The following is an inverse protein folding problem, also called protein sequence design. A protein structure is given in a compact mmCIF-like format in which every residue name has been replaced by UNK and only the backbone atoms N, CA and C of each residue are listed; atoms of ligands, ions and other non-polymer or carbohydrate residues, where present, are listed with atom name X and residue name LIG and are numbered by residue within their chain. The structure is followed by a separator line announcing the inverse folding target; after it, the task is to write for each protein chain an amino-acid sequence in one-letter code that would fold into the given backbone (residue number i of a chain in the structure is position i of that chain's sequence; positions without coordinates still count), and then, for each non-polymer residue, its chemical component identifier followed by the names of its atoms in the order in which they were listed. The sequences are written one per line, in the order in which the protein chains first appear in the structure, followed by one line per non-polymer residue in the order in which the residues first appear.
data_IF_284253069361
#
_entry.id   IF_284253069361
#
_cell.length_a   1.000
_cell.length_b   1.000
_cell.length_c   1.000
_cell.angle_alpha   90.00
_cell.angle_beta   90.00
_cell.angle_gamma   90.00
#
_symmetry.space_group_name_H-M   'P 1'
#
loop_
_entity.id
_entity.type
_entity.pdbx_description
1 polymer ?
#
# COMPACT_ATOMS: atom_id res chain seq x y z
N UNK A 1 11.70 -10.91 16.08
CA UNK A 1 10.71 -11.43 15.23
C UNK A 1 11.96 -11.69 13.88
N UNK A 2 11.96 -13.09 13.22
CA UNK A 2 12.83 -13.05 12.05
C UNK A 2 11.86 -12.51 10.77
N UNK A 3 12.35 -11.73 10.09
CA UNK A 3 12.53 -11.11 8.81
C UNK A 3 12.20 -12.13 7.77
N UNK A 4 10.96 -12.47 7.83
CA UNK A 4 10.69 -13.68 6.54
C UNK A 4 10.48 -12.88 4.80
N UNK A 5 10.31 -11.28 5.40
CA UNK A 5 10.77 -10.47 3.84
C UNK A 5 12.08 -10.21 3.65
N UNK A 6 12.74 -10.67 4.17
CA UNK A 6 14.61 -10.58 3.89
C UNK A 6 14.97 -11.49 3.74
N UNK A 7 14.43 -12.93 4.28
CA UNK A 7 15.02 -14.12 4.15
C UNK A 7 14.57 -14.64 2.78
N UNK A 8 13.05 -14.41 2.08
CA UNK A 8 12.95 -15.02 0.72
C UNK A 8 12.63 -13.76 0.12
N UNK A 9 13.06 -12.65 -0.15
CA UNK A 9 12.86 -11.19 -1.17
C UNK A 9 11.53 -11.14 -1.30
N UNK A 10 10.37 -11.17 -0.54
CA UNK A 10 9.12 -10.99 -0.95
C UNK A 10 8.83 -9.63 -0.27
N UNK A 11 8.00 -9.12 -0.55
CA UNK A 11 7.18 -7.77 -0.48
C UNK A 11 6.15 -7.79 0.48
N UNK A 12 5.97 -7.53 1.72
CA UNK A 12 4.79 -7.54 2.44
C UNK A 12 4.35 -5.76 2.42
N UNK A 13 2.34 -5.89 2.40
CA UNK A 13 2.01 -5.18 2.66
C UNK A 13 1.05 -4.95 3.42
N UNK A 14 0.37 -3.90 4.12
CA UNK A 14 -0.62 -3.86 5.27
C UNK A 14 -1.19 -2.72 4.89
N UNK A 15 -2.67 -3.09 5.36
CA UNK A 15 -4.05 -2.23 4.71
C UNK A 15 -4.42 -1.80 6.23
N UNK A 16 -4.54 -0.57 6.63
CA UNK A 16 -4.89 -0.45 7.68
C UNK A 16 -6.21 0.96 7.09
N UNK A 17 -7.33 1.08 8.18
CA UNK A 17 -8.36 1.61 7.76
C UNK A 17 -9.05 2.07 9.15
N UNK A 18 -9.42 3.37 9.44
CA UNK A 18 -10.24 3.99 10.40
C UNK A 18 -11.34 3.55 10.62
N UNK A 19 -11.62 3.13 11.75
CA UNK A 19 -13.30 2.71 12.40
C UNK A 19 -14.06 4.19 12.90
N UNK A 20 -15.56 3.89 12.83
CA UNK A 20 -16.25 5.06 13.32
C UNK A 20 -15.63 6.05 14.58
N UNK A 21 -15.41 5.38 15.09
CA UNK A 21 -14.15 6.34 16.10
C UNK A 21 -13.12 6.48 16.15
N UNK A 22 -12.72 7.04 14.91
CA UNK A 22 -11.23 7.36 14.16
C UNK A 22 -10.30 6.56 14.54
N UNK A 23 -10.20 5.45 15.34
CA UNK A 23 -9.14 4.69 15.39
C UNK A 23 -8.64 3.79 14.08
N UNK A 24 -7.09 3.49 14.19
CA UNK A 24 -6.65 2.85 13.23
C UNK A 24 -6.81 1.00 13.26
N UNK A 25 -7.52 0.77 12.16
CA UNK A 25 -7.54 -0.64 12.33
C UNK A 25 -6.91 -1.52 11.38
N UNK A 26 -5.98 -2.17 11.59
CA UNK A 26 -5.61 -3.60 10.54
C UNK A 26 -7.02 -4.39 9.90
N UNK A 27 -7.00 -4.07 7.63
CA UNK A 27 -8.18 -4.60 7.54
C UNK A 27 -7.44 -5.59 6.91
N UNK A 28 -6.20 -6.02 6.82
CA UNK A 28 -5.43 -7.32 6.01
C UNK A 28 -3.91 -6.76 6.19
N UNK A 29 -3.47 -8.03 5.25
CA UNK A 29 -1.98 -8.09 5.13
C UNK A 29 -1.62 -8.96 3.94
N UNK A 30 -0.62 -9.02 2.89
CA UNK A 30 -0.96 -9.37 1.99
C UNK A 30 0.87 -9.63 1.68
N UNK A 31 1.60 -11.07 1.26
CA UNK A 31 3.17 -10.89 0.95
C UNK A 31 2.97 -11.43 -0.53
N UNK A 32 3.80 -10.77 -1.14
CA UNK A 32 4.04 -10.99 -2.53
C UNK A 32 5.37 -11.21 -3.15
N UNK A 33 5.48 -11.41 -4.37
CA UNK A 33 6.75 -11.76 -4.68
C UNK A 33 8.03 -10.50 -5.18
N UNK A 34 6.91 -9.73 -5.76
CA UNK A 34 7.35 -8.56 -6.59
C UNK A 34 6.54 -7.64 -6.18
N UNK A 35 7.30 -6.11 -7.11
CA UNK A 35 6.43 -5.20 -7.45
C UNK A 35 5.60 -4.90 -8.16
N UNK A 36 5.79 -5.29 -8.44
CA UNK A 36 5.23 -5.05 -10.51
C UNK A 36 3.26 -4.81 -10.42
N UNK A 37 3.30 -3.87 -11.72
CA UNK A 37 1.56 -3.30 -11.81
C UNK A 37 0.96 -4.77 -11.44
N UNK A 38 0.89 -5.96 -11.65
CA UNK A 38 0.29 -7.05 -12.08
C UNK A 38 -0.12 -7.80 -10.70
N UNK A 39 1.08 -7.60 -10.05
CA UNK A 39 1.37 -8.30 -8.41
C UNK A 39 0.37 -7.21 -7.92
N UNK A 40 0.49 -5.94 -8.03
CA UNK A 40 -0.40 -4.74 -6.96
C UNK A 40 -2.00 -4.66 -7.74
N UNK A 41 -2.37 -5.14 -9.05
CA UNK A 41 -3.22 -5.57 -9.58
C UNK A 41 -4.08 -6.33 -8.61
N UNK A 42 -3.57 -7.57 -8.75
CA UNK A 42 -4.19 -8.88 -8.02
C UNK A 42 -4.90 -8.38 -6.42
N UNK A 43 -3.42 -7.85 -6.20
CA UNK A 43 -3.84 -7.43 -4.72
C UNK A 43 -4.41 -6.17 -4.15
N UNK A 44 -4.97 -5.46 -5.07
CA UNK A 44 -5.94 -4.66 -4.67
C UNK A 44 -7.34 -5.00 -4.93
N UNK A 45 -7.18 -6.60 -6.54
CA UNK A 45 -8.62 -7.03 -6.41
C UNK A 45 -9.29 -8.06 -5.31
N UNK A 46 -8.02 -8.60 -4.92
CA UNK A 46 -8.33 -9.13 -3.76
C UNK A 46 -9.53 -7.99 -2.30
N UNK A 47 -8.56 -7.18 -1.89
CA UNK A 47 -8.78 -6.11 -1.16
C UNK A 47 -10.23 -6.08 -1.24
N UNK A 48 -10.51 -5.47 -2.75
CA UNK A 48 -11.93 -5.00 -3.20
C UNK A 48 -13.06 -6.48 -2.96
N UNK A 49 -12.24 -7.25 -3.12
CA UNK A 49 -13.57 -8.39 -2.86
C UNK A 49 -13.74 -8.59 -1.78
N UNK A 50 -12.68 -8.65 -1.01
CA UNK A 50 -12.62 -8.89 0.52
C UNK A 50 -13.81 -7.46 1.29
N UNK A 51 -13.85 -6.25 0.46
CA UNK A 51 -14.78 -4.96 0.92
C UNK A 51 -16.15 -5.16 -0.08
N UNK A 52 -16.34 -6.68 -0.68
CA UNK A 52 -18.02 -7.00 -0.87
C UNK A 52 -18.04 -5.82 -2.27
N UNK A 53 -16.55 -5.66 -3.23
CA UNK A 53 -16.78 -4.58 -4.59
C UNK A 53 -16.91 -3.20 -4.07
N UNK A 54 -16.79 -3.01 -3.15
CA UNK A 54 -17.06 -1.47 -2.54
C UNK A 54 -15.70 -1.06 -2.30
N UNK A 55 -15.70 -0.03 -3.34
CA UNK A 55 -14.14 0.84 -3.40
C UNK A 55 -14.16 1.66 -2.07
N UNK A 56 -13.18 1.85 -1.50
CA UNK A 56 -13.17 3.05 0.05
C UNK A 56 -12.52 4.21 -1.12
N UNK A 57 -13.65 5.25 -0.45
CA UNK A 57 -13.52 6.64 -1.02
C UNK A 57 -11.52 7.53 -1.13
N UNK A 58 -11.00 6.68 -0.27
CA UNK A 58 -10.22 7.01 -0.50
C UNK A 58 -8.44 6.43 -0.06
N UNK A 59 -7.43 6.34 -0.89
CA UNK A 59 -6.44 5.20 -0.22
C UNK A 59 -4.94 6.28 -0.04
N UNK A 60 -4.50 5.72 0.86
CA UNK A 60 -2.65 6.34 0.72
C UNK A 60 -2.00 5.10 0.95
N UNK A 61 -0.87 5.81 -0.33
CA UNK A 61 0.36 4.75 0.16
C UNK A 61 1.71 5.01 -0.80
N UNK A 62 2.64 4.44 -0.81
CA UNK A 62 3.87 4.66 -1.01
C UNK A 62 4.09 5.77 -2.20
N UNK A 63 5.06 5.89 -2.28
CA UNK A 63 5.30 6.93 -3.70
C UNK A 63 5.98 5.79 -4.62
N UNK A 64 5.27 4.51 -5.16
CA UNK A 64 4.92 3.71 -6.25
C UNK A 64 4.49 3.63 -7.53
N UNK A 65 5.03 3.82 -8.49
CA UNK A 65 4.27 3.94 -9.85
C UNK A 65 3.42 3.09 -10.18
N UNK A 66 3.88 1.45 -9.85
CA UNK A 66 3.05 0.56 -10.40
C UNK A 66 1.85 0.38 -9.19
N UNK A 67 1.68 1.00 -7.85
CA UNK A 67 0.78 0.46 -7.17
C UNK A 67 -0.04 1.89 -7.61
N UNK A 68 0.27 3.14 -7.96
CA UNK A 68 -0.55 4.26 -8.02
C UNK A 68 -1.69 3.26 -9.79
N UNK A 69 -1.04 3.23 -10.60
CA UNK A 69 -1.35 1.81 -11.89
C UNK A 69 -2.58 0.95 -11.70
N UNK A 70 -1.91 0.30 -10.86
CA UNK A 70 -2.78 -0.66 -10.24
C UNK A 70 -4.12 0.04 -9.67
N UNK A 71 -4.23 0.79 -8.75
CA UNK A 71 -5.18 1.26 -8.14
C UNK A 71 -6.14 2.19 -9.05
N UNK A 72 -5.38 2.55 -10.28
CA UNK A 72 -5.63 3.69 -10.97
C UNK A 72 -7.22 1.89 -12.24
N UNK A 73 -6.64 0.82 -11.71
CA UNK A 73 -7.03 0.07 -13.03
C UNK A 73 -8.26 -0.39 -12.08
N UNK A 74 -8.28 -0.89 -10.79
CA UNK A 74 -9.25 -1.61 -10.04
C UNK A 74 -10.43 -1.06 -9.52
N UNK A 75 -9.89 0.62 -8.75
CA UNK A 75 -10.99 1.42 -8.25
C UNK A 75 -10.71 2.76 -8.73
N UNK A 76 -10.80 2.96 -10.28
CA UNK A 76 -10.75 4.19 -10.50
C UNK A 76 -11.33 5.48 -10.25
N UNK A 77 -12.59 5.20 -9.17
CA UNK A 77 -12.90 6.20 -8.80
C UNK A 77 -12.03 6.88 -7.24
N UNK A 78 -11.95 5.86 -6.65
CA UNK A 78 -10.80 6.24 -5.16
C UNK A 78 -9.72 7.25 -5.57
N UNK A 79 -9.65 8.10 -4.81
CA UNK A 79 -9.47 9.39 -4.51
C UNK A 79 -7.53 8.95 -4.04
N UNK A 80 -6.78 8.52 -4.79
CA UNK A 80 -4.87 8.43 -4.21
C UNK A 80 -4.39 9.12 -3.89
N UNK A 81 -3.93 8.79 -2.59
CA UNK A 81 -2.89 10.35 -2.29
C UNK A 81 -1.49 9.34 -2.00
N UNK A 82 -0.39 10.07 -1.96
CA UNK A 82 0.73 9.26 -1.25
C UNK A 82 0.88 9.60 0.48
N UNK A 83 1.18 8.69 1.10
CA UNK A 83 1.58 8.34 2.21
C UNK A 83 2.30 9.59 3.23
N UNK A 84 1.90 10.55 3.97
CA UNK A 84 2.98 11.68 4.94
C UNK A 84 4.25 11.14 5.67
N UNK A 85 3.70 10.35 6.22
CA UNK A 85 4.24 9.23 6.96
C UNK A 85 5.41 8.67 6.95
N UNK A 86 5.46 7.84 5.13
CA UNK A 86 6.45 7.27 4.50
C UNK A 86 7.38 8.28 3.26
N UNK A 87 6.68 9.49 3.13
CA UNK A 87 7.28 10.48 2.50
C UNK A 87 8.10 10.58 3.55
N UNK A 88 7.99 11.29 4.96
CA UNK A 88 9.00 11.87 5.96
C UNK A 88 9.85 10.87 5.91
N UNK A 89 9.60 9.64 6.48
CA UNK A 89 10.52 8.71 6.91
C UNK A 89 11.93 8.19 5.72
N UNK A 90 11.56 8.77 4.43
CA UNK A 90 12.18 8.54 3.41
C UNK A 90 13.45 10.08 2.62
N UNK A 91 12.48 10.83 3.70
CA UNK A 91 13.45 12.76 3.34
C UNK A 91 14.61 12.43 3.69
N UNK A 92 15.12 11.46 4.93
CA UNK A 92 16.38 11.64 5.60
C UNK A 92 17.40 11.31 4.71
N UNK A 93 16.92 9.92 3.92
CA UNK A 93 17.88 8.99 3.02
C UNK A 93 18.41 9.46 1.54
N UNK A 94 17.26 10.72 1.61
CA UNK A 94 17.63 11.44 0.61
C UNK A 94 18.29 12.53 0.64
N UNK A 95 18.30 13.38 1.35
CA UNK A 95 18.90 14.20 1.88
C UNK A 95 20.44 14.01 2.22
N UNK A 96 20.95 12.90 2.47
CA UNK A 96 22.38 12.68 3.14
C UNK A 96 23.32 12.51 1.85
N UNK A 97 23.17 12.47 0.95
CA UNK A 97 23.70 12.85 -0.33
C UNK A 97 24.49 14.18 -0.61
N UNK A 98 24.16 14.99 0.56
CA UNK A 98 24.46 16.65 0.93
C UNK A 98 25.28 16.90 1.87
N UNK A 99 26.70 16.16 1.66
CA UNK A 99 27.73 15.94 2.27
C UNK A 99 29.01 16.43 1.25
#
# INVERSE_FOLDING_TARGET
MYNLSQRYNLVFGSFAGMNYHGQSTLLGCALMKTKDIQSFKWLFECLLHCMGGKAPKGILTDQCASMQRAIEMCMPITIHRWCNWHIMRNIPSKLNGYK
#
